data_IF_452218998395
#
_entry.id   IF_452218998395
#
_cell.length_a   1.000
_cell.length_b   1.000
_cell.length_c   1.000
_cell.angle_alpha   90.00
_cell.angle_beta   90.00
_cell.angle_gamma   90.00
#
_symmetry.space_group_name_H-M   'P 1'
#
loop_
_entity.id
_entity.type
_entity.pdbx_description
1 polymer ?
#
# COMPACT_ATOMS: atom_id res chain seq x y z
N UNK A 1 -20.50 7.97 14.67
CA UNK A 1 -19.12 7.31 14.24
C UNK A 1 -18.66 8.89 14.38
N UNK A 2 -17.14 8.96 14.68
CA UNK A 2 -16.46 10.34 14.36
C UNK A 2 -15.66 9.57 13.51
N UNK A 3 -16.13 9.77 11.90
CA UNK A 3 -15.65 9.24 10.91
C UNK A 3 -14.28 10.19 10.73
N UNK A 4 -13.60 11.28 11.20
CA UNK A 4 -12.25 11.97 10.85
C UNK A 4 -11.59 11.89 11.68
N UNK A 5 -10.06 11.66 11.03
CA UNK A 5 -9.01 11.60 12.38
C UNK A 5 -9.00 13.26 12.78
N UNK A 6 -7.79 12.66 14.30
CA UNK A 6 -8.02 13.73 14.94
C UNK A 6 -5.84 14.69 14.43
N UNK A 7 -5.78 13.97 13.04
CA UNK A 7 -4.38 14.44 12.83
C UNK A 7 -4.36 16.02 13.03
N UNK A 8 -2.98 16.46 13.13
CA UNK A 8 -2.97 17.93 13.02
C UNK A 8 -2.71 18.92 11.78
N UNK A 9 -2.01 17.53 10.76
CA UNK A 9 -1.15 18.28 9.87
C UNK A 9 -1.86 17.27 8.68
N UNK A 10 -3.43 17.10 7.99
CA UNK A 10 -4.21 16.99 7.41
C UNK A 10 -4.21 17.69 5.98
N UNK A 11 -3.63 16.70 4.87
CA UNK A 11 -3.31 17.70 3.98
C UNK A 11 -4.64 17.71 3.03
N UNK A 12 -5.82 16.91 3.13
CA UNK A 12 -6.86 16.54 2.20
C UNK A 12 -7.89 17.40 2.99
N UNK A 13 -7.34 17.75 4.30
CA UNK A 13 -8.69 18.93 5.18
C UNK A 13 -8.62 20.48 4.09
N UNK A 14 -9.45 20.27 3.30
CA UNK A 14 -9.60 22.11 3.27
C UNK A 14 -10.71 22.35 3.98
N UNK A 15 -10.53 24.16 4.11
CA UNK A 15 -11.22 25.09 5.12
C UNK A 15 -12.34 24.94 4.84
N UNK A 16 -13.36 25.06 6.21
CA UNK A 16 -14.71 24.81 5.92
C UNK A 16 -15.73 25.63 4.86
N UNK A 17 -16.86 24.69 4.72
CA UNK A 17 -17.84 25.08 3.56
C UNK A 17 -19.29 25.25 3.97
N UNK A 18 -19.58 26.11 2.87
CA UNK A 18 -21.08 26.28 3.24
C UNK A 18 -22.12 25.53 1.98
N UNK A 19 -23.30 25.63 2.40
CA UNK A 19 -24.42 24.75 1.15
C UNK A 19 -24.16 25.86 -0.39
N UNK A 20 -24.24 26.81 0.17
CA UNK A 20 -23.84 28.05 -1.62
C UNK A 20 -22.66 27.24 -2.22
N UNK A 21 -21.84 27.46 -1.43
CA UNK A 21 -20.62 26.92 -2.04
C UNK A 21 -20.63 25.04 -2.70
N UNK A 22 -21.28 24.41 -1.78
CA UNK A 22 -21.37 23.16 -2.15
C UNK A 22 -22.22 22.93 -3.49
N UNK A 23 -23.47 23.93 -3.81
CA UNK A 23 -24.01 23.96 -4.85
C UNK A 23 -23.43 24.89 -6.00
N UNK A 24 -22.37 26.19 -5.96
CA UNK A 24 -21.38 26.17 -6.77
C UNK A 24 -20.70 25.13 -7.33
N UNK A 25 -20.28 24.13 -6.37
CA UNK A 25 -19.47 23.38 -7.10
C UNK A 25 -19.90 21.91 -7.73
N UNK A 26 -21.14 21.34 -7.44
CA UNK A 26 -22.31 20.75 -7.75
C UNK A 26 -22.67 21.11 -9.63
N UNK A 27 -22.48 22.38 -10.03
CA UNK A 27 -22.98 22.88 -11.03
C UNK A 27 -21.69 22.85 -11.99
N UNK A 28 -20.33 23.17 -11.65
CA UNK A 28 -19.20 23.12 -12.25
C UNK A 28 -18.50 21.56 -12.28
N UNK A 29 -18.92 20.95 -11.39
CA UNK A 29 -18.40 19.68 -12.34
C UNK A 29 -20.01 18.76 -12.73
N UNK A 30 -20.77 19.56 -13.13
CA UNK A 30 -22.70 19.14 -13.66
C UNK A 30 -22.86 17.68 -13.07
N UNK A 31 -22.73 17.44 -11.45
CA UNK A 31 -23.07 16.26 -11.24
C UNK A 31 -23.00 16.48 -9.72
N UNK A 32 -24.61 15.86 -9.29
CA UNK A 32 -25.20 15.97 -7.79
C UNK A 32 -24.52 15.58 -6.67
N UNK A 33 -23.88 15.73 -5.62
CA UNK A 33 -23.50 15.23 -4.97
C UNK A 33 -24.77 14.56 -3.58
N UNK A 34 -24.17 13.00 -3.74
CA UNK A 34 -24.90 12.59 -2.70
C UNK A 34 -25.30 13.38 -1.65
N UNK A 35 -26.47 13.55 -0.67
CA UNK A 35 -26.77 14.14 0.43
C UNK A 35 -25.95 13.50 1.69
N UNK A 36 -25.65 12.66 1.80
CA UNK A 36 -24.77 11.86 3.31
C UNK A 36 -22.96 12.28 2.49
N UNK A 37 -22.78 12.55 1.52
CA UNK A 37 -21.58 13.71 1.43
C UNK A 37 -21.32 14.79 1.47
N UNK A 38 -22.42 15.44 1.28
CA UNK A 38 -22.77 17.13 1.55
C UNK A 38 -22.90 17.07 2.96
N UNK A 39 -23.34 16.36 3.77
CA UNK A 39 -23.49 16.19 5.37
C UNK A 39 -22.56 16.07 5.72
N UNK A 40 -21.45 15.97 4.90
CA UNK A 40 -20.10 15.13 5.70
C UNK A 40 -19.46 16.17 5.17
N UNK A 41 -18.67 16.77 4.38
CA UNK A 41 -18.25 17.50 3.61
C UNK A 41 -18.47 19.32 5.07
N UNK A 42 -19.91 19.02 5.03
CA UNK A 42 -20.40 20.53 6.26
C UNK A 42 -19.87 19.92 7.56
N UNK A 43 -19.25 18.89 8.00
CA UNK A 43 -18.62 18.65 9.06
C UNK A 43 -17.48 18.59 8.83
N UNK A 44 -16.68 18.73 7.90
CA UNK A 44 -15.65 19.04 7.98
C UNK A 44 -14.78 18.62 6.06
N UNK A 45 -14.63 19.65 5.80
CA UNK A 45 -14.40 19.37 4.11
C UNK A 45 -12.96 19.09 3.81
N UNK A 46 -13.24 17.23 3.91
CA UNK A 46 -12.09 16.60 3.75
C UNK A 46 -11.40 16.30 4.58
N UNK A 47 -10.36 15.22 4.20
CA UNK A 47 -9.35 14.83 5.36
C UNK A 47 -9.38 13.42 5.73
N UNK A 48 -8.10 12.73 6.44
CA UNK A 48 -7.43 11.67 6.63
C UNK A 48 -9.10 10.75 7.76
N UNK A 49 -8.99 9.66 7.60
CA UNK A 49 -10.70 8.78 8.46
C UNK A 49 -9.89 8.44 9.81
N UNK A 50 -10.46 7.81 10.57
CA UNK A 50 -9.96 7.01 11.63
C UNK A 50 -10.82 5.63 11.39
N UNK A 51 -10.74 5.33 10.23
CA UNK A 51 -11.03 3.92 9.70
C UNK A 51 -10.22 3.71 8.13
N UNK A 52 -10.20 2.26 7.94
CA UNK A 52 -8.97 2.40 7.26
C UNK A 52 -9.44 1.58 5.88
N UNK A 53 -10.67 1.02 6.09
CA UNK A 53 -11.36 -0.17 5.35
C UNK A 53 -12.62 -0.03 4.65
N UNK A 54 -13.15 -0.31 3.61
CA UNK A 54 -14.57 -0.73 3.08
C UNK A 54 -14.86 -1.97 3.47
N UNK A 55 -15.72 -2.59 3.28
CA UNK A 55 -16.60 -4.00 3.21
C UNK A 55 -17.26 -3.46 1.96
N UNK A 56 -17.02 -5.05 1.02
CA UNK A 56 -18.03 -4.43 -0.24
C UNK A 56 -19.18 -5.17 -0.04
N UNK A 57 -20.11 -4.56 -0.52
CA UNK A 57 -21.89 -4.80 -0.33
C UNK A 57 -22.42 -5.98 -0.57
N UNK A 58 -21.31 -7.32 -0.62
CA UNK A 58 -21.69 -8.30 -2.02
C UNK A 58 -21.47 -9.57 -0.83
N UNK A 59 -21.56 -9.41 0.02
CA UNK A 59 -21.33 -10.83 0.80
C UNK A 59 -19.96 -11.59 0.61
N UNK A 60 -18.92 -10.34 -0.17
CA UNK A 60 -17.47 -11.03 -0.16
C UNK A 60 -16.84 -10.15 1.24
N UNK A 61 -15.88 -11.10 2.36
CA UNK A 61 -15.56 -10.72 2.88
C UNK A 61 -14.10 -9.85 2.60
N UNK A 62 -13.92 -9.47 1.76
CA UNK A 62 -12.94 -8.64 0.92
C UNK A 62 -12.81 -7.27 1.12
N UNK A 63 -12.30 -6.51 2.15
CA UNK A 63 -11.93 -5.19 2.40
C UNK A 63 -11.08 -4.80 1.09
N UNK A 64 -11.64 -3.02 1.07
CA UNK A 64 -10.68 -2.53 0.40
C UNK A 64 -9.84 -1.46 0.81
N UNK A 65 -8.89 -1.24 0.89
CA UNK A 65 -8.13 0.63 1.90
C UNK A 65 -8.44 1.40 1.44
N UNK A 66 -8.59 2.35 2.62
CA UNK A 66 -9.34 3.70 2.32
C UNK A 66 -8.80 4.60 3.49
N UNK A 67 -8.06 5.48 3.21
CA UNK A 67 -7.55 6.60 4.70
C UNK A 67 -8.15 7.65 4.46
N UNK A 68 -8.28 8.62 3.40
CA UNK A 68 -8.96 9.89 3.20
C UNK A 68 -10.25 9.37 2.17
N UNK A 69 -11.35 10.74 2.71
CA UNK A 69 -11.84 11.61 1.78
C UNK A 69 -11.67 12.82 1.18
N UNK A 70 -11.70 12.84 0.26
CA UNK A 70 -11.41 14.50 -0.71
C UNK A 70 -13.19 15.24 -0.23
N UNK A 71 -12.27 16.82 0.05
CA UNK A 71 -13.21 18.06 0.57
C UNK A 71 -13.84 18.24 -1.41
N UNK A 72 -14.93 19.12 -1.07
CA UNK A 72 -15.58 20.18 -1.93
C UNK A 72 -14.79 21.25 -2.02
N UNK A 73 -13.65 21.33 -2.95
CA UNK A 73 -13.07 21.98 -3.56
C UNK A 73 -11.48 21.52 -4.30
N UNK A 74 -10.60 22.56 -4.53
CA UNK A 74 -9.07 21.73 -5.13
C UNK A 74 -8.10 22.50 -4.29
N UNK A 75 -7.44 21.44 -3.57
CA UNK A 75 -7.05 19.67 -4.07
C UNK A 75 -8.26 19.44 -3.60
N UNK A 76 -9.03 18.34 -4.35
CA UNK A 76 -10.41 17.33 -3.99
C UNK A 76 -10.93 17.18 -4.93
N UNK A 77 -12.16 17.59 -5.08
CA UNK A 77 -13.56 16.52 -6.08
C UNK A 77 -13.28 17.33 -7.34
N UNK A 78 -12.97 18.82 -7.10
CA UNK A 78 -12.64 19.64 -8.14
C UNK A 78 -11.75 19.30 -8.95
N UNK A 79 -10.87 18.43 -9.07
CA UNK A 79 -9.86 17.80 -9.65
C UNK A 79 -9.80 16.74 -10.37
N UNK A 80 -10.94 15.87 -10.05
CA UNK A 80 -11.63 14.76 -10.54
C UNK A 80 -11.97 15.01 -12.17
N UNK A 81 -12.57 15.59 -12.49
CA UNK A 81 -12.61 15.83 -14.08
C UNK A 81 -11.21 16.02 -14.59
N UNK A 82 -10.15 16.48 -14.15
CA UNK A 82 -8.62 16.20 -14.48
C UNK A 82 -8.08 15.18 -14.63
N UNK A 83 -8.41 14.35 -13.41
CA UNK A 83 -7.73 12.80 -13.15
C UNK A 83 -8.82 12.02 -14.05
N UNK A 84 -9.89 11.77 -14.02
CA UNK A 84 -10.81 10.83 -15.24
C UNK A 84 -9.96 11.56 -16.51
N UNK A 85 -9.73 12.65 -16.75
CA UNK A 85 -9.57 12.76 -18.06
C UNK A 85 -7.72 12.43 -18.63
N UNK A 86 -7.11 12.43 -17.69
CA UNK A 86 -5.35 12.56 -17.43
C UNK A 86 -5.53 10.65 -17.82
N UNK A 87 -6.25 10.03 -17.24
CA UNK A 87 -6.16 8.35 -16.72
C UNK A 87 -7.21 7.57 -17.89
N UNK A 88 -7.75 8.43 -18.99
CA UNK A 88 -8.57 7.74 -19.63
C UNK A 88 -9.80 7.39 -19.01
N UNK A 89 -10.45 7.40 -17.76
CA UNK A 89 -11.13 6.91 -17.00
C UNK A 89 -12.83 7.87 -17.73
N UNK A 90 -14.37 6.82 -17.40
CA UNK A 90 -15.15 7.22 -18.04
C UNK A 90 -15.76 8.23 -17.35
N UNK A 91 -16.38 9.59 -18.40
CA UNK A 91 -16.88 10.38 -17.83
C UNK A 91 -17.99 10.72 -17.14
N UNK A 92 -18.57 9.74 -16.89
CA UNK A 92 -19.74 9.22 -15.49
C UNK A 92 -19.54 9.34 -14.20
N UNK A 93 -17.83 9.36 -13.57
CA UNK A 93 -17.33 9.10 -12.94
C UNK A 93 -16.82 10.51 -11.96
N UNK A 94 -16.98 10.44 -10.79
CA UNK A 94 -16.38 11.49 -9.85
C UNK A 94 -15.59 10.69 -8.94
N UNK A 95 -14.34 11.43 -9.22
CA UNK A 95 -13.11 10.71 -8.00
C UNK A 95 -13.45 11.83 -6.42
N UNK A 96 -13.40 10.45 -5.61
CA UNK A 96 -13.62 11.43 -4.42
C UNK A 96 -12.48 10.33 -3.25
N UNK A 97 -11.70 9.88 -3.48
CA UNK A 97 -10.50 9.20 -3.24
C UNK A 97 -9.72 8.42 -3.95
N UNK A 98 -8.56 8.66 -3.62
CA UNK A 98 -7.16 8.03 -4.19
C UNK A 98 -6.07 8.59 -4.50
N UNK A 99 -4.99 8.12 -4.88
CA UNK A 99 -3.65 8.44 -5.41
C UNK A 99 -2.86 7.80 -6.22
N UNK A 100 -1.75 8.37 -6.74
CA UNK A 100 -0.72 7.25 -8.06
C UNK A 100 -2.03 6.37 -8.64
N UNK A 101 -2.39 5.42 -8.66
CA UNK A 101 -2.99 4.22 -9.81
C UNK A 101 -4.29 4.07 -9.13
N UNK A 102 -4.96 3.84 -8.07
CA UNK A 102 -6.24 3.49 -7.87
C UNK A 102 -7.02 4.77 -7.45
N UNK A 103 -8.16 4.69 -7.16
CA UNK A 103 -9.52 5.49 -6.90
C UNK A 103 -10.57 4.97 -6.34
N UNK A 104 -11.16 5.42 -5.86
CA UNK A 104 -12.45 5.10 -5.22
C UNK A 104 -13.72 6.67 -6.03
N UNK A 105 -14.60 6.15 -6.57
CA UNK A 105 -15.51 6.83 -7.05
C UNK A 105 -16.70 7.17 -7.46
N UNK A 106 -17.76 8.22 -7.31
CA UNK A 106 -19.25 7.84 -7.58
C UNK A 106 -19.44 7.60 -9.20
N UNK A 107 -19.99 6.68 -9.50
CA UNK A 107 -20.33 6.22 -10.70
C UNK A 107 -21.92 6.99 -11.16
N UNK A 108 -21.84 7.80 -11.84
CA UNK A 108 -23.18 8.39 -11.93
C UNK A 108 -24.31 7.38 -13.37
N UNK A 109 -23.70 6.32 -13.72
CA UNK A 109 -24.54 5.46 -14.94
C UNK A 109 -25.95 5.17 -14.26
N UNK A 110 -26.23 5.14 -13.06
CA UNK A 110 -27.50 5.35 -12.82
C UNK A 110 -27.71 6.49 -12.29
N UNK A 111 -29.69 6.94 -11.78
CA UNK A 111 -30.12 8.26 -11.18
C UNK A 111 -29.22 8.05 -9.89
N UNK A 112 -28.86 6.77 -8.83
CA UNK A 112 -28.40 6.81 -7.67
C UNK A 112 -26.86 6.23 -7.63
N UNK A 113 -25.94 7.49 -7.60
CA UNK A 113 -24.52 6.98 -7.91
C UNK A 113 -24.29 5.91 -6.94
N UNK A 114 -23.60 4.94 -7.82
CA UNK A 114 -23.06 4.01 -7.01
C UNK A 114 -21.51 4.29 -6.11
N UNK A 115 -21.13 3.57 -5.63
CA UNK A 115 -19.55 3.78 -5.44
C UNK A 115 -18.51 2.56 -5.53
N UNK A 116 -17.48 2.83 -6.90
CA UNK A 116 -16.79 1.96 -7.13
C UNK A 116 -15.09 2.45 -7.02
N UNK A 117 -14.67 1.03 -7.26
CA UNK A 117 -12.90 1.17 -6.62
C UNK A 117 -12.15 1.05 -8.00
N UNK A 118 -11.76 1.21 -8.52
CA UNK A 118 -10.38 1.34 -9.55
C UNK A 118 -9.11 1.27 -8.84
N UNK A 119 -8.26 0.08 -9.74
CA UNK A 119 -6.90 0.19 -9.73
C UNK A 119 -6.33 0.01 -11.29
N UNK A 120 -5.74 0.65 -11.57
CA UNK A 120 -5.10 0.75 -13.09
C UNK A 120 -4.07 -0.14 -13.63
N UNK A 121 -3.62 -0.38 -12.59
CA UNK A 121 -2.16 -1.40 -12.71
C UNK A 121 -2.80 -2.66 -13.48
N UNK A 122 -3.87 -3.46 -12.14
CA UNK A 122 -4.42 -4.92 -12.53
C UNK A 122 -5.63 -4.90 -13.31
N UNK A 123 -5.91 -3.36 -13.73
CA UNK A 123 -7.22 -3.09 -14.23
C UNK A 123 -8.71 -3.55 -13.74
N UNK A 124 -8.38 -3.64 -11.97
CA UNK A 124 -9.53 -4.13 -11.63
C UNK A 124 -10.09 -3.22 -11.46
N UNK A 125 -11.83 -3.71 -11.50
CA UNK A 125 -12.77 -2.43 -11.38
C UNK A 125 -13.90 -3.16 -10.49
N UNK A 126 -14.13 -2.50 -9.41
CA UNK A 126 -14.94 -3.00 -8.05
C UNK A 126 -16.37 -2.49 -7.90
N UNK A 127 -17.27 -3.01 -7.74
CA UNK A 127 -18.77 -2.15 -6.96
C UNK A 127 -18.34 -2.43 -5.68
N UNK A 128 -18.10 -1.50 -5.23
CA UNK A 128 -17.84 -1.17 -3.57
C UNK A 128 -19.12 -1.24 -2.93
N UNK A 129 -20.15 -0.08 -3.37
CA UNK A 129 -21.47 0.47 -2.66
C UNK A 129 -22.58 0.57 -3.65
N UNK A 130 -23.65 0.25 -3.42
CA UNK A 130 -24.92 0.65 -3.95
C UNK A 130 -25.27 2.35 -4.05
N UNK A 131 -24.59 3.01 -3.02
CA UNK A 131 -24.95 4.53 -2.31
C UNK A 131 -23.65 4.73 -1.57
N UNK A 132 -23.28 6.78 -1.55
CA UNK A 132 -22.58 6.53 -0.96
C UNK A 132 -22.89 6.61 0.94
N UNK A 133 -24.32 6.71 1.37
CA UNK A 133 -24.90 6.52 2.53
C UNK A 133 -24.62 4.44 2.68
N UNK A 134 -24.72 3.72 1.98
CA UNK A 134 -24.13 2.40 1.55
C UNK A 134 -22.81 2.38 2.39
N UNK A 135 -21.68 2.86 1.40
CA UNK A 135 -20.48 3.19 1.53
C UNK A 135 -20.21 3.74 3.20
N UNK A 136 -20.31 4.47 3.70
CA UNK A 136 -20.18 5.02 4.85
C UNK A 136 -20.65 4.03 6.31
N UNK A 137 -21.73 3.34 5.89
CA UNK A 137 -22.05 2.39 6.74
C UNK A 137 -20.82 0.42 6.56
N UNK A 138 -20.51 0.41 5.82
CA UNK A 138 -19.27 0.05 5.51
C UNK A 138 -17.84 -0.11 5.76
N UNK A 139 -18.00 0.90 6.05
CA UNK A 139 -16.28 1.90 6.52
C UNK A 139 -15.98 1.00 7.70
N UNK A 140 -14.95 0.72 7.97
CA UNK A 140 -14.84 -0.69 9.27
C UNK A 140 -13.28 0.24 9.16
N UNK A 141 -12.87 -0.33 10.61
CA UNK A 141 -11.69 -0.82 11.10
C UNK A 141 -11.33 -2.19 10.90
N UNK A 142 -11.63 -2.79 10.18
CA UNK A 142 -11.06 -4.11 9.41
C UNK A 142 -9.78 -3.85 8.78
N UNK A 143 -9.06 -4.09 10.18
CA UNK A 143 -7.50 -4.26 9.82
C UNK A 143 -7.11 -3.70 8.50
N UNK A 144 -6.92 -3.16 7.31
CA UNK A 144 -5.57 -3.08 6.89
C UNK A 144 -4.60 -2.10 8.57
N UNK A 145 -4.46 -2.90 9.29
CA UNK A 145 -3.39 -2.45 10.03
C UNK A 145 -2.41 -2.47 8.97
N UNK A 146 -1.13 -1.55 9.31
CA UNK A 146 -0.31 -2.41 8.60
C UNK A 146 0.09 -3.56 8.78
N UNK A 147 -0.43 -4.24 10.47
CA UNK A 147 -0.27 -5.66 10.64
C UNK A 147 -0.79 -6.79 8.99
N UNK A 148 -1.69 -6.27 8.40
CA UNK A 148 -1.78 -6.94 6.84
C UNK A 148 -1.19 -7.54 5.81
N UNK A 149 0.52 -6.92 6.35
CA UNK A 149 1.40 -7.13 6.11
C UNK A 149 2.41 -8.39 7.10
N UNK A 150 1.88 -8.61 8.23
CA UNK A 150 1.91 -9.53 9.24
C UNK A 150 1.13 -10.83 8.87
N UNK A 151 0.69 -11.34 7.80
CA UNK A 151 1.18 -12.77 7.62
C UNK A 151 2.37 -13.21 8.48
N UNK A 152 2.05 -13.59 10.11
CA UNK A 152 3.30 -14.24 11.00
C UNK A 152 3.39 -15.90 10.45
N UNK A 153 4.50 -16.11 9.46
CA UNK A 153 4.89 -17.12 9.47
C UNK A 153 5.69 -17.49 10.00
N UNK A 154 5.78 -19.05 10.49
CA UNK A 154 6.76 -19.16 11.30
C UNK A 154 8.05 -19.63 10.64
N UNK A 155 9.04 -19.99 11.18
CA UNK A 155 10.21 -20.52 10.32
C UNK A 155 10.35 -21.30 9.58
N UNK A 156 9.27 -22.47 10.11
CA UNK A 156 8.82 -23.94 9.68
C UNK A 156 8.21 -23.59 8.36
N UNK A 157 7.35 -23.08 8.21
CA UNK A 157 6.26 -22.64 7.17
C UNK A 157 7.47 -21.87 5.76
N UNK A 158 7.94 -21.05 6.00
CA UNK A 158 8.96 -20.06 5.72
C UNK A 158 9.82 -21.15 5.00
N UNK A 159 10.31 -22.20 5.46
CA UNK A 159 11.19 -23.17 5.07
C UNK A 159 10.68 -24.01 3.74
N UNK A 160 9.64 -24.39 4.34
CA UNK A 160 8.84 -25.26 3.20
C UNK A 160 9.05 -24.25 1.92
N UNK A 161 8.53 -23.27 1.99
CA UNK A 161 8.23 -22.05 1.09
C UNK A 161 9.41 -21.89 0.43
N UNK A 162 10.46 -21.33 0.71
CA UNK A 162 11.73 -21.42 0.29
C UNK A 162 12.55 -22.36 -0.33
N UNK A 163 11.92 -23.38 -0.42
CA UNK A 163 11.94 -24.97 -1.20
C UNK A 163 11.06 -24.89 -2.57
N UNK A 164 10.26 -24.39 -2.51
CA UNK A 164 9.66 -24.28 -3.49
C UNK A 164 9.79 -23.33 -4.37
N UNK A 165 8.72 -23.14 -5.74
CA UNK A 165 9.17 -22.41 -6.77
C UNK A 165 8.27 -21.46 -6.47
N UNK A 166 7.01 -20.65 -6.45
CA UNK A 166 6.20 -19.67 -6.16
C UNK A 166 7.14 -18.71 -6.10
N UNK A 167 7.69 -18.17 -6.83
CA UNK A 167 8.81 -16.55 -5.95
C UNK A 167 8.68 -15.26 -5.49
N UNK A 168 7.23 -15.13 -6.33
CA UNK A 168 6.41 -14.41 -5.11
C UNK A 168 6.09 -14.80 -4.07
N UNK A 169 5.62 -15.04 -4.09
CA UNK A 169 5.67 -15.92 -2.48
C UNK A 169 6.99 -16.00 -1.23
N UNK A 170 7.59 -16.78 -2.33
CA UNK A 170 9.32 -16.39 -1.63
C UNK A 170 9.66 -15.30 -1.36
N UNK A 171 9.60 -13.87 -2.35
CA UNK A 171 10.00 -12.84 -1.65
C UNK A 171 8.89 -12.34 -0.54
N UNK A 172 7.66 -12.63 -0.50
CA UNK A 172 6.27 -11.97 0.17
C UNK A 172 6.66 -12.40 1.56
N UNK A 173 7.44 -13.85 1.99
CA UNK A 173 7.52 -14.39 3.11
C UNK A 173 8.88 -13.71 3.64
N UNK A 174 9.89 -13.63 2.86
CA UNK A 174 11.03 -13.39 3.24
C UNK A 174 11.64 -11.72 3.14
N UNK A 175 10.32 -10.83 2.85
CA UNK A 175 10.21 -9.26 3.12
C UNK A 175 9.59 -9.20 4.72
N UNK A 176 8.93 -10.42 4.75
CA UNK A 176 7.34 -10.29 5.79
C UNK A 176 8.69 -10.08 7.46
N UNK A 177 9.67 -10.72 7.41
CA UNK A 177 10.06 -11.19 8.69
C UNK A 177 11.01 -9.88 8.91
N UNK A 178 11.55 -8.93 7.94
CA UNK A 178 11.84 -7.80 8.29
C UNK A 178 11.81 -7.16 8.83
N UNK A 179 10.28 -6.94 9.47
CA UNK A 179 9.67 -6.55 10.63
C UNK A 179 8.84 -7.13 11.67
N UNK A 180 9.66 -8.35 11.63
CA UNK A 180 9.34 -9.25 12.91
C UNK A 180 9.55 -8.88 14.18
N UNK A 181 8.74 -8.63 14.97
CA UNK A 181 9.11 -7.99 16.89
C UNK A 181 10.01 -9.35 17.47
N UNK A 182 10.13 -10.32 16.70
CA UNK A 182 11.51 -11.18 17.68
C UNK A 182 11.83 -12.22 16.50
N UNK A 183 12.77 -11.38 15.41
CA UNK A 183 13.37 -12.13 14.77
C UNK A 183 14.53 -12.46 15.16
N UNK A 184 14.81 -14.33 14.41
CA UNK A 184 16.02 -14.78 14.52
C UNK A 184 17.14 -14.16 13.85
N UNK A 185 18.01 -13.41 14.01
CA UNK A 185 18.51 -12.54 12.97
C UNK A 185 19.62 -14.03 12.57
N UNK A 186 20.16 -14.93 13.13
CA UNK A 186 20.99 -15.92 12.61
C UNK A 186 20.26 -16.75 11.82
N UNK A 187 19.41 -17.21 12.24
CA UNK A 187 18.33 -17.55 11.22
C UNK A 187 17.78 -16.93 10.19
N UNK A 188 17.40 -16.10 9.94
CA UNK A 188 17.29 -15.00 8.54
C UNK A 188 18.40 -14.63 8.20
N UNK A 189 19.97 -14.51 8.41
CA UNK A 189 20.97 -14.55 7.72
C UNK A 189 21.81 -16.05 7.32
N UNK A 190 20.85 -17.06 7.51
CA UNK A 190 21.17 -18.37 7.39
C UNK A 190 20.59 -18.56 5.92
N UNK A 191 19.34 -18.31 6.13
CA UNK A 191 18.20 -17.85 4.57
C UNK A 191 18.74 -17.20 3.49
N UNK A 192 19.25 -16.01 3.97
CA UNK A 192 19.56 -15.06 3.02
C UNK A 192 21.03 -15.61 2.45
N UNK A 193 21.65 -16.41 2.79
CA UNK A 193 22.99 -17.51 2.46
C UNK A 193 22.22 -18.76 1.49
N UNK A 194 21.54 -19.15 2.06
CA UNK A 194 21.12 -20.23 1.30
C UNK A 194 19.84 -19.60 0.14
N UNK A 195 19.48 -18.63 0.22
CA UNK A 195 18.84 -17.96 -0.95
C UNK A 195 20.12 -17.24 -2.35
N UNK A 196 21.23 -16.78 -1.74
CA UNK A 196 21.58 -15.71 -2.47
C UNK A 196 22.56 -16.43 -3.67
N UNK A 197 22.32 -18.03 -4.00
CA UNK A 197 22.62 -18.52 -4.73
C UNK A 197 21.41 -19.29 -5.66
N UNK A 198 20.04 -19.08 -5.29
CA UNK A 198 19.10 -19.34 -6.05
C UNK A 198 18.73 -19.28 -7.17
N UNK A 199 18.61 -20.24 -8.39
CA UNK A 199 18.30 -20.32 -9.49
C UNK A 199 17.62 -18.84 -10.30
N UNK A 200 16.53 -18.37 -9.77
CA UNK A 200 16.00 -17.46 -9.70
C UNK A 200 16.68 -16.13 -9.41
N UNK A 201 16.81 -14.98 -10.34
CA UNK A 201 17.10 -14.17 -10.37
C UNK A 201 16.43 -13.00 -9.23
N UNK A 202 15.27 -13.28 -9.22
CA UNK A 202 13.95 -12.50 -8.35
C UNK A 202 14.26 -12.65 -6.80
N UNK A 203 14.48 -14.07 -6.57
CA UNK A 203 14.62 -13.93 -5.41
C UNK A 203 16.04 -13.87 -4.79
N UNK A 204 16.82 -14.00 -5.95
CA UNK A 204 18.08 -13.28 -5.16
C UNK A 204 18.53 -11.65 -5.36
N UNK A 205 17.20 -11.18 -6.43
CA UNK A 205 17.19 -9.49 -5.75
C UNK A 205 16.71 -8.79 -4.75
N UNK A 206 15.73 -9.95 -4.27
CA UNK A 206 15.39 -9.86 -2.41
C UNK A 206 16.37 -10.19 -1.62
N UNK A 207 17.18 -11.00 -1.47
CA UNK A 207 18.09 -10.62 -1.22
C UNK A 207 19.39 -9.93 -0.71
N UNK A 208 19.83 -9.46 -2.11
CA UNK A 208 20.62 -7.97 -2.06
C UNK A 208 19.56 -6.94 -1.14
N UNK A 209 18.42 -6.82 -1.20
CA UNK A 209 18.07 -5.68 -0.56
C UNK A 209 18.11 -5.87 1.11
N UNK A 210 17.67 -7.64 1.13
CA UNK A 210 17.43 -7.89 2.91
C UNK A 210 19.07 -7.74 3.32
N UNK A 211 20.14 -8.11 2.46
CA UNK A 211 21.41 -7.72 2.84
C UNK A 211 21.55 -5.68 3.26
N UNK A 212 21.67 -4.83 1.97
CA UNK A 212 21.35 -3.90 2.24
C UNK A 212 20.67 -3.10 3.37
N UNK A 213 19.71 -3.65 4.11
CA UNK A 213 18.53 -3.21 4.89
C UNK A 213 19.17 -3.69 6.61
N UNK A 214 19.99 -4.62 6.30
CA UNK A 214 20.42 -5.41 7.85
C UNK A 214 21.61 -5.20 8.14
N UNK A 215 23.01 -5.04 7.16
CA UNK A 215 24.33 -5.11 6.97
C UNK A 215 25.07 -4.15 8.46
N UNK A 216 24.36 -2.83 8.88
CA UNK A 216 24.70 -2.33 9.38
C UNK A 216 24.36 -2.85 10.79
N UNK A 217 23.28 -3.15 11.19
CA UNK A 217 22.88 -3.48 12.45
C UNK A 217 23.49 -5.17 12.87
N UNK A 218 23.62 -5.73 11.87
CA UNK A 218 24.27 -6.97 11.65
C UNK A 218 25.94 -6.90 12.13
N UNK A 219 26.71 -5.76 11.61
CA UNK A 219 28.04 -5.79 11.34
C UNK A 219 28.58 -5.63 13.36
N UNK A 220 27.37 -4.45 13.42
CA UNK A 220 27.56 -3.69 14.70
C UNK A 220 27.17 -4.69 15.82
N UNK A 221 25.98 -5.42 16.03
CA UNK A 221 25.64 -5.81 16.88
C UNK A 221 24.90 -7.63 17.01
N UNK A 222 25.43 -7.97 15.95
CA UNK A 222 25.00 -9.38 15.80
C UNK A 222 26.49 -10.25 16.13
N UNK A 223 26.76 -11.45 17.07
CA UNK A 223 27.00 -12.31 16.80
C UNK A 223 28.46 -12.74 15.49
N UNK A 224 29.43 -13.25 15.69
CA UNK A 224 30.41 -13.47 14.61
C UNK A 224 29.76 -14.34 13.59
N UNK A 225 28.87 -15.45 14.21
CA UNK A 225 28.52 -16.32 13.63
C UNK A 225 27.67 -16.00 12.74
N UNK A 226 26.54 -15.08 12.74
CA UNK A 226 25.60 -14.38 12.01
C UNK A 226 26.06 -13.37 11.17
N UNK A 227 27.49 -12.88 11.70
CA UNK A 227 27.91 -11.48 10.49
C UNK A 227 28.94 -12.14 9.67
N UNK A 228 29.13 -13.63 9.78
CA UNK A 228 29.91 -14.36 8.61
C UNK A 228 28.75 -15.07 7.98
N UNK A 229 27.82 -14.75 8.14
CA UNK A 229 26.15 -15.39 7.11
C UNK A 229 25.88 -14.70 6.49
N UNK A 230 26.15 -13.38 6.65
CA UNK A 230 25.52 -12.25 5.81
C UNK A 230 27.01 -12.00 5.25
N UNK A 231 28.22 -11.94 5.91
CA UNK A 231 29.09 -11.63 4.50
C UNK A 231 29.34 -12.72 3.42
N UNK A 232 29.02 -14.14 3.87
CA UNK A 232 29.16 -14.96 2.83
C UNK A 232 28.20 -14.97 1.96
N UNK A 233 27.28 -14.65 2.07
CA UNK A 233 25.55 -14.32 1.33
C UNK A 233 25.97 -13.03 0.33
N UNK A 234 26.64 -12.03 0.83
CA UNK A 234 27.07 -10.85 -0.09
C UNK A 234 28.37 -11.46 -0.79
N UNK A 235 29.45 -12.42 -0.66
CA UNK A 235 30.25 -12.63 -1.51
C UNK A 235 29.86 -13.33 -2.60
N UNK A 236 28.47 -14.18 -2.42
CA UNK A 236 27.89 -14.96 -3.39
C UNK A 236 27.38 -13.90 -4.34
N UNK A 237 26.11 -12.49 -4.18
CA UNK A 237 26.30 -12.24 -4.78
C UNK A 237 26.54 -11.18 -5.15
N UNK A 238 28.11 -10.70 -5.14
CA UNK A 238 28.98 -9.68 -5.60
C UNK A 238 29.94 -10.31 -6.86
N UNK A 239 29.39 -11.98 -6.85
CA UNK A 239 29.78 -12.82 -8.36
C UNK A 239 28.65 -13.08 -8.58
N UNK A 240 27.62 -12.25 -8.88
CA UNK A 240 26.42 -12.92 -9.65
C UNK A 240 26.41 -13.09 -10.74
N UNK A 241 25.58 -13.48 -12.00
CA UNK A 241 25.47 -13.56 -12.94
C UNK A 241 24.80 -12.24 -14.18
N UNK A 242 24.13 -11.72 -12.28
CA UNK A 242 23.41 -10.33 -13.30
C UNK A 242 23.80 -9.27 -12.81
N UNK A 243 23.94 -8.49 -13.54
CA UNK A 243 24.73 -7.46 -13.46
C UNK A 243 24.25 -6.23 -12.39
N UNK A 244 23.11 -5.82 -12.35
CA UNK A 244 22.20 -5.52 -10.99
C UNK A 244 22.71 -5.42 -9.84
N UNK A 245 22.41 -6.85 -9.84
CA UNK A 245 22.39 -7.60 -8.63
C UNK A 245 24.10 -7.49 -7.78
N UNK A 246 24.68 -7.69 -8.54
CA UNK A 246 26.18 -7.42 -8.72
C UNK A 246 26.75 -5.85 -8.25
N UNK A 247 25.67 -5.32 -9.00
CA UNK A 247 26.18 -3.84 -8.49
C UNK A 247 25.85 -3.51 -7.44
N UNK A 248 24.57 -3.71 -7.23
CA UNK A 248 24.05 -3.59 -5.31
C UNK A 248 25.29 -4.23 -4.54
N UNK A 249 25.30 -5.28 -4.68
CA UNK A 249 26.13 -5.60 -3.52
C UNK A 249 27.62 -5.35 -3.70
N UNK A 250 28.05 -4.40 -4.71
CA UNK A 250 28.97 -3.77 -4.34
C UNK A 250 28.69 -2.22 -4.08
N UNK A 251 27.82 -1.73 -4.07
CA UNK A 251 27.63 -0.44 -3.44
C UNK A 251 27.62 -0.97 -1.94
N UNK A 252 26.56 -2.01 -1.58
CA UNK A 252 26.66 -2.65 0.51
C UNK A 252 27.83 -2.66 0.59
N UNK A 253 28.99 -3.14 0.10
CA UNK A 253 30.62 -3.53 0.41
C UNK A 253 30.90 -2.53 0.42
N UNK A 254 31.17 -1.10 -0.63
CA UNK A 254 31.41 -0.29 -0.41
C UNK A 254 31.52 0.91 0.67
N UNK A 255 29.65 1.18 1.20
CA UNK A 255 29.10 1.78 2.23
C UNK A 255 29.51 1.41 3.44
N UNK A 256 29.57 -0.03 3.68
CA UNK A 256 30.16 -0.64 4.95
C UNK A 256 30.72 -1.03 5.37
N UNK A 257 32.41 -0.22 4.49
CA UNK A 257 33.74 -0.37 4.65
C UNK A 257 34.04 -1.84 5.12
N UNK A 258 33.43 -2.96 4.42
CA UNK A 258 34.49 -4.32 4.34
C UNK A 258 35.18 -4.81 3.72
N UNK A 259 36.39 -4.82 4.01
CA UNK A 259 37.47 -5.23 3.49
C UNK A 259 37.38 -6.23 2.97
N UNK A 260 38.20 -6.88 1.73
CA UNK A 260 38.24 -8.10 1.02
C UNK A 260 39.01 -9.22 1.66
#
# INVERSE_FOLDING_TARGET
>A
MKIWSEETEDIYRLPEIGQEEIHRIEKEIKKNLPESYKELVLQQNGGYLNVNSVLIEKGNPECIGIDHIYGAGSPGILDSPSIVKEWGLAENLLIFSGEGNYWFALDYSANTPSVIYIEQESNKLVKVANSFDSFLKNLSTTAFTDDELEMEWSQEEADKIFSGIDYALIEEVLLSFQYAENLDMKWYMTKALELSTHPNSMVREVVVSILRNNIEVVLAEADFTTQELLLKALRNLLEDPNNDIKNEAKDIKESSNINS
#
